data_IF_654900449750
#
_entry.id   IF_654900449750
#
_cell.length_a   1.000
_cell.length_b   1.000
_cell.length_c   1.000
_cell.angle_alpha   90.00
_cell.angle_beta   90.00
_cell.angle_gamma   90.00
#
_symmetry.space_group_name_H-M   'P 1'
#
loop_
_entity.id
_entity.type
_entity.pdbx_description
1 polymer ?
#
# COMPACT_ATOMS: atom_id res chain seq x y z
N UNK A 1 1.60 19.19 -4.14
CA UNK A 1 1.58 18.16 -4.22
C UNK A 1 0.72 17.08 -4.11
N UNK A 2 0.65 15.93 -5.26
CA UNK A 2 -0.75 15.50 -5.15
C UNK A 2 -1.73 14.61 -3.98
N UNK A 3 -1.54 15.07 -3.22
CA UNK A 3 -3.31 14.82 -2.57
C UNK A 3 -3.93 14.45 -3.79
N UNK A 4 -4.60 13.36 -3.30
CA UNK A 4 -5.68 13.00 -4.21
C UNK A 4 -7.01 13.87 -4.16
N UNK A 5 -7.59 14.22 -5.59
CA UNK A 5 -8.30 15.54 -5.90
C UNK A 5 -9.84 15.22 -5.18
N UNK A 6 -11.12 15.90 -4.79
CA UNK A 6 -12.45 15.73 -4.95
C UNK A 6 -12.70 14.74 -5.70
N UNK A 7 -12.74 14.45 -7.04
CA UNK A 7 -12.84 13.68 -8.05
C UNK A 7 -12.47 12.33 -7.57
N UNK A 8 -11.20 12.26 -7.56
CA UNK A 8 -10.17 10.75 -7.23
C UNK A 8 -10.84 10.34 -5.48
N UNK A 9 -10.93 11.45 -4.46
CA UNK A 9 -11.67 10.63 -3.31
C UNK A 9 -12.67 10.47 -3.31
N UNK A 10 -13.59 10.71 -4.08
CA UNK A 10 -15.26 10.32 -4.68
C UNK A 10 -15.16 8.69 -5.06
N UNK A 11 -13.92 8.36 -6.23
CA UNK A 11 -13.74 7.21 -7.03
C UNK A 11 -12.75 6.17 -6.04
N UNK A 12 -11.88 6.44 -5.30
CA UNK A 12 -11.14 5.47 -4.03
C UNK A 12 -12.48 5.24 -3.51
N UNK A 13 -13.63 6.04 -2.78
CA UNK A 13 -13.51 5.61 -2.03
C UNK A 13 -14.21 6.31 -0.59
N UNK A 14 -14.90 5.88 0.54
CA UNK A 14 -14.57 6.63 1.84
C UNK A 14 -13.51 6.23 2.57
N UNK A 15 -13.09 6.72 3.50
CA UNK A 15 -11.96 6.67 4.17
C UNK A 15 -12.45 5.70 5.51
N UNK A 16 -11.85 4.55 5.47
CA UNK A 16 -12.45 3.50 6.28
C UNK A 16 -11.39 2.93 7.44
N UNK A 17 -11.46 2.55 8.42
CA UNK A 17 -11.14 1.80 9.64
C UNK A 17 -10.71 0.70 9.01
N UNK A 18 -9.31 0.22 9.52
CA UNK A 18 -9.15 -1.37 9.13
C UNK A 18 -10.11 -2.00 9.23
N UNK A 19 -10.50 -3.24 8.51
CA UNK A 19 -11.19 -4.15 8.48
C UNK A 19 -12.42 -3.98 8.19
N UNK A 20 -13.12 -2.76 8.02
CA UNK A 20 -14.84 -1.85 7.63
C UNK A 20 -14.82 -2.53 6.07
N UNK A 21 -13.87 -3.15 5.38
CA UNK A 21 -14.29 -3.40 4.28
C UNK A 21 -13.84 -5.51 3.79
N UNK A 22 -13.85 -5.99 5.07
CA UNK A 22 -13.72 -6.93 4.55
C UNK A 22 -13.79 -8.22 5.89
N UNK A 23 -13.50 -7.51 7.15
CA UNK A 23 -13.85 -8.41 8.28
C UNK A 23 -13.87 -7.89 9.75
N UNK A 24 -15.05 -7.11 9.87
CA UNK A 24 -15.57 -6.40 10.96
C UNK A 24 -15.58 -6.74 12.20
N UNK A 25 -15.25 -8.36 12.34
CA UNK A 25 -15.23 -8.38 14.10
C UNK A 25 -13.59 -8.55 14.39
N UNK A 26 -12.75 -8.00 13.44
CA UNK A 26 -11.33 -8.35 13.36
C UNK A 26 -11.46 -7.02 13.99
N UNK A 27 -10.05 -6.78 15.02
CA UNK A 27 -9.66 -5.72 16.07
C UNK A 27 -8.06 -5.62 15.85
N UNK A 28 -7.53 -4.06 15.19
CA UNK A 28 -6.17 -4.44 15.13
C UNK A 28 -5.55 -5.11 16.28
N UNK A 29 -3.88 -5.91 16.23
CA UNK A 29 -3.68 -6.25 17.26
C UNK A 29 -2.36 -5.77 17.96
N UNK A 30 -1.96 -6.22 18.84
CA UNK A 30 -0.87 -5.55 19.61
C UNK A 30 0.53 -5.24 18.73
N UNK A 31 1.05 -4.45 18.33
CA UNK A 31 2.23 -4.33 17.83
C UNK A 31 2.14 -3.66 16.19
N UNK A 32 0.60 -4.06 15.87
CA UNK A 32 0.20 -3.57 14.60
C UNK A 32 -0.26 -1.49 14.06
N UNK A 33 0.09 -1.31 15.17
CA UNK A 33 -0.05 0.39 15.72
C UNK A 33 0.99 1.21 15.66
N UNK A 34 1.82 0.26 15.71
CA UNK A 34 3.75 0.58 16.34
C UNK A 34 4.00 1.40 14.47
N UNK A 35 4.20 2.80 15.21
CA UNK A 35 4.49 3.62 13.89
C UNK A 35 5.98 3.61 13.63
N UNK A 36 6.20 3.51 12.37
CA UNK A 36 7.89 3.45 11.46
C UNK A 36 8.18 4.31 10.61
N UNK A 37 8.18 5.53 11.48
CA UNK A 37 8.19 6.46 10.58
C UNK A 37 9.23 7.27 9.46
N UNK A 38 10.96 6.52 9.99
CA UNK A 38 11.82 6.71 9.19
C UNK A 38 12.19 5.53 7.97
N UNK A 39 10.66 4.43 8.11
CA UNK A 39 11.02 3.01 7.24
C UNK A 39 9.52 3.83 6.22
N UNK A 40 9.07 4.47 6.66
CA UNK A 40 7.69 4.66 5.84
C UNK A 40 7.67 5.76 4.92
N UNK A 41 7.95 5.55 3.07
CA UNK A 41 7.72 6.70 2.55
C UNK A 41 6.74 7.18 1.53
N UNK A 42 6.72 8.62 1.89
CA UNK A 42 6.18 9.44 1.56
C UNK A 42 6.09 9.34 -0.18
N UNK A 43 5.36 8.48 -1.00
CA UNK A 43 5.41 8.16 -2.01
C UNK A 43 4.58 9.62 -3.20
N UNK A 44 4.37 10.29 -2.42
CA UNK A 44 3.75 11.83 -3.24
C UNK A 44 4.43 12.71 -3.84
N UNK A 45 5.93 12.45 -3.78
CA UNK A 45 6.78 13.76 -4.18
C UNK A 45 7.51 12.89 -5.78
N UNK A 46 6.33 12.09 -6.18
CA UNK A 46 7.16 11.07 -6.95
C UNK A 46 8.69 10.67 -7.10
N UNK A 47 9.01 11.10 -5.45
CA UNK A 47 10.06 10.24 -5.58
C UNK A 47 10.08 8.63 -4.95
N UNK A 48 11.10 8.07 -5.78
CA UNK A 48 11.01 6.70 -4.93
C UNK A 48 12.26 6.58 -3.54
N UNK A 49 11.94 5.17 -2.89
CA UNK A 49 12.69 5.26 -1.91
C UNK A 49 14.27 5.04 -2.53
N UNK A 50 15.02 5.80 -2.12
CA UNK A 50 16.35 5.75 -2.45
C UNK A 50 17.04 3.86 -2.87
N UNK A 51 16.91 3.20 -2.17
CA UNK A 51 17.17 1.74 -2.02
C UNK A 51 15.96 0.76 -2.25
N UNK A 52 14.89 1.30 -3.57
CA UNK A 52 14.16 0.59 -3.86
C UNK A 52 14.96 -1.03 -4.12
N UNK A 53 13.89 -2.50 -3.58
CA UNK A 53 14.53 -3.73 -3.98
C UNK A 53 13.76 -3.42 -5.37
N UNK A 54 14.43 -3.73 -6.28
CA UNK A 54 13.48 -4.15 -7.55
C UNK A 54 14.06 -5.70 -7.76
N UNK A 55 12.84 -6.24 -8.60
CA UNK A 55 12.94 -7.31 -9.03
C UNK A 55 12.56 -7.78 -10.82
N UNK A 56 12.77 -8.65 -10.92
CA UNK A 56 12.25 -9.11 -12.89
C UNK A 56 10.74 -9.64 -12.47
N UNK A 57 10.37 -8.45 -13.74
CA UNK A 57 8.93 -8.55 -13.89
C UNK A 57 8.38 -10.35 -13.79
N UNK A 58 8.88 -11.36 -14.61
CA UNK A 58 9.14 -12.67 -14.24
C UNK A 58 8.79 -13.16 -13.37
N UNK A 59 9.60 -12.91 -12.28
CA UNK A 59 9.99 -12.84 -10.99
C UNK A 59 8.16 -12.70 -10.11
N UNK A 60 8.50 -11.58 -10.28
CA UNK A 60 6.80 -10.56 -9.53
C UNK A 60 5.60 -11.37 -10.10
N UNK A 61 5.23 -11.53 -11.36
CA UNK A 61 4.34 -12.61 -12.11
C UNK A 61 3.90 -13.80 -11.19
N UNK A 62 4.68 -14.41 -11.76
CA UNK A 62 5.27 -16.17 -10.78
C UNK A 62 5.57 -16.65 -9.48
N UNK A 63 5.67 -15.58 -8.87
CA UNK A 63 5.82 -15.82 -7.38
C UNK A 63 5.90 -14.43 -6.35
N UNK A 64 4.68 -13.93 -6.62
CA UNK A 64 4.87 -12.49 -5.97
C UNK A 64 4.76 -12.66 -4.34
N UNK A 65 4.05 -13.73 -3.73
CA UNK A 65 3.57 -13.53 -2.37
C UNK A 65 5.19 -14.45 -1.61
N UNK A 66 6.01 -14.72 -2.55
CA UNK A 66 7.54 -15.53 -1.89
C UNK A 66 8.97 -14.33 -2.13
N UNK A 67 8.25 -13.35 -2.73
CA UNK A 67 9.21 -11.78 -3.13
C UNK A 67 9.78 -11.39 -1.77
N UNK A 68 10.76 -11.25 -1.53
CA UNK A 68 11.20 -10.20 -0.49
C UNK A 68 11.53 -8.86 -0.80
N UNK A 69 10.88 -8.22 -1.99
CA UNK A 69 11.06 -6.94 -2.72
C UNK A 69 9.48 -6.65 -2.48
N UNK A 70 8.96 -7.43 -2.05
CA UNK A 70 7.35 -6.93 -1.50
C UNK A 70 6.80 -5.45 -0.77
N UNK A 71 6.16 -4.73 -0.87
CA UNK A 71 6.31 -3.73 -0.43
C UNK A 71 4.37 -3.37 0.36
N UNK A 72 4.42 -2.77 0.87
CA UNK A 72 2.83 -2.42 1.15
C UNK A 72 2.87 -1.39 1.02
N UNK A 73 1.32 -0.93 0.27
CA UNK A 73 0.88 0.56 0.32
C UNK A 73 -0.50 0.70 0.84
N UNK A 74 -0.55 2.34 0.96
CA UNK A 74 -1.36 2.41 1.33
C UNK A 74 -2.46 4.41 1.01
N UNK A 75 -3.15 4.37 0.23
CA UNK A 75 -3.86 5.94 -0.22
C UNK A 75 -4.38 6.40 1.36
N UNK A 76 -3.86 7.42 1.81
CA UNK A 76 -5.22 8.49 2.21
C UNK A 76 -5.34 9.60 1.92
N UNK A 77 -5.87 10.79 2.37
CA UNK A 77 -6.35 11.81 1.88
C UNK A 77 -5.16 12.64 1.99
N UNK A 78 -3.94 12.35 2.73
CA UNK A 78 -2.72 13.06 2.78
C UNK A 78 -1.81 12.75 1.30
N UNK A 79 -2.21 11.41 1.40
CA UNK A 79 -1.32 10.76 0.21
C UNK A 79 -1.47 9.33 -0.02
N UNK A 80 0.03 8.83 -0.90
CA UNK A 80 0.46 7.61 -0.67
C UNK A 80 1.51 7.08 -0.24
N UNK A 81 1.65 6.14 0.88
CA UNK A 81 2.63 6.00 1.19
C UNK A 81 2.79 4.16 1.11
N UNK A 82 4.55 4.03 1.39
CA UNK A 82 4.79 2.55 1.19
C UNK A 82 5.67 1.94 2.04
N UNK A 83 6.10 0.88 2.88
CA UNK A 83 7.54 0.39 3.60
C UNK A 83 7.39 -0.91 2.76
N UNK A 84 8.54 -1.48 3.10
CA UNK A 84 8.53 -2.72 2.81
C UNK A 84 7.73 -4.08 3.55
N UNK A 85 7.65 -5.11 2.99
CA UNK A 85 6.72 -5.96 4.23
C UNK A 85 8.00 -6.44 5.19
N UNK A 86 8.77 -6.80 4.39
CA UNK A 86 9.81 -7.66 5.85
C UNK A 86 10.62 -6.64 6.62
N UNK A 87 10.23 -5.28 6.63
CA UNK A 87 10.79 -4.63 7.89
C UNK A 87 10.34 -5.21 9.33
N UNK A 88 11.50 -5.19 10.02
CA UNK A 88 11.21 -6.49 11.23
C UNK A 88 10.13 -5.45 12.26
N UNK A 89 9.11 -6.19 13.06
CA UNK A 89 8.28 -5.75 13.69
C UNK A 89 8.09 -6.84 14.88
N UNK A 90 9.25 -6.85 15.97
CA UNK A 90 8.72 -8.26 16.95
C UNK A 90 7.75 -8.23 18.05
N UNK A 91 6.83 -7.27 17.89
CA UNK A 91 5.70 -7.32 18.44
C UNK A 91 4.19 -8.11 17.88
N UNK A 92 4.40 -8.06 16.95
CA UNK A 92 3.38 -8.87 16.16
C UNK A 92 3.80 -10.07 15.82
N UNK A 93 2.94 -10.95 15.86
CA UNK A 93 2.85 -12.31 15.98
C UNK A 93 3.66 -13.01 14.41
N UNK A 94 3.39 -12.25 13.42
CA UNK A 94 4.07 -12.64 11.68
C UNK A 94 5.77 -11.53 12.25
N UNK A 95 5.87 -10.96 12.88
CA UNK A 95 7.47 -10.45 13.41
C UNK A 95 8.14 -9.55 12.01
N UNK A 96 7.07 -8.74 11.55
CA UNK A 96 6.95 -7.94 10.33
C UNK A 96 6.04 -6.92 10.14
N UNK A 97 5.74 -5.59 9.43
CA UNK A 97 4.77 -4.77 9.51
C UNK A 97 3.76 -5.36 8.60
N UNK A 98 2.28 -4.67 8.50
CA UNK A 98 1.30 -4.95 8.16
C UNK A 98 0.90 -3.43 8.27
N UNK A 99 -0.17 -3.47 6.49
CA UNK A 99 -0.69 -2.03 6.22
C UNK A 99 -1.11 -0.93 7.59
N UNK A 100 -1.47 -1.41 8.46
CA UNK A 100 -1.92 -0.76 9.96
C UNK A 100 -0.63 0.22 10.32
N UNK A 101 0.53 -0.69 10.64
CA UNK A 101 1.71 0.09 10.73
C UNK A 101 2.28 1.13 10.25
N UNK A 102 1.43 1.36 8.80
CA UNK A 102 1.27 2.49 7.54
C UNK A 102 0.28 4.16 8.68
N UNK A 103 -0.33 3.10 8.91
CA UNK A 103 -1.80 4.40 9.47
C UNK A 103 -1.61 4.25 11.43
N UNK A 104 -0.85 4.05 11.50
CA UNK A 104 -1.06 3.36 13.08
C UNK A 104 -2.28 2.73 13.76
N UNK A 105 -2.86 2.07 12.67
CA UNK A 105 -4.47 1.59 12.92
C UNK A 105 -5.12 2.82 12.78
N UNK A 106 -5.47 4.47 12.00
CA UNK A 106 -6.28 5.10 11.99
C UNK A 106 -6.54 4.76 10.29
N UNK A 107 -7.58 5.28 9.57
CA UNK A 107 -8.16 5.61 8.50
C UNK A 107 -7.59 5.83 7.11
N UNK A 108 -7.92 4.97 6.27
CA UNK A 108 -7.11 5.11 4.83
C UNK A 108 -8.42 4.66 3.71
N UNK A 109 -7.96 5.71 2.50
CA UNK A 109 -8.65 5.06 1.12
C UNK A 109 -8.87 3.75 1.16
N UNK A 110 -7.32 3.27 0.54
CA UNK A 110 -7.44 2.35 -0.40
C UNK A 110 -6.09 1.50 0.34
N UNK A 111 -5.94 0.17 0.07
CA UNK A 111 -4.64 -0.55 0.53
C UNK A 111 -4.13 -1.29 -0.62
N UNK A 112 -2.82 -2.09 -0.43
CA UNK A 112 -2.92 -3.40 -1.13
C UNK A 112 -1.14 -3.66 -0.90
N UNK A 113 -0.74 -4.77 -2.41
CA UNK A 113 1.22 -4.70 -2.25
C UNK A 113 1.21 -4.00 -3.42
N UNK A 114 2.68 -3.64 -3.67
CA UNK A 114 3.35 -3.95 -4.58
C UNK A 114 4.66 -3.83 -4.86
N UNK A 115 5.33 -3.92 -5.96
CA UNK A 115 6.79 -4.67 -6.36
C UNK A 115 6.92 -3.72 -6.98
N UNK A 116 8.71 -3.22 -6.65
CA UNK A 116 9.28 -2.46 -8.08
C UNK A 116 9.91 -3.21 -9.40
N UNK A 117 9.78 -3.23 -10.58
CA UNK A 117 10.32 -3.81 -11.40
C UNK A 117 11.39 -3.31 -11.96
N UNK A 118 12.48 -4.71 -12.65
CA UNK A 118 13.99 -3.84 -12.98
C UNK A 118 13.02 -2.78 -14.27
N UNK A 119 12.06 -3.30 -14.96
CA UNK A 119 11.64 -2.55 -16.10
C UNK A 119 11.14 -1.09 -15.80
N UNK A 120 11.28 -0.08 -14.60
CA UNK A 120 10.87 0.79 -14.29
C UNK A 120 9.29 1.17 -14.24
N UNK A 121 8.90 0.09 -13.83
CA UNK A 121 6.93 -0.33 -13.99
C UNK A 121 6.84 -0.31 -12.10
N UNK A 122 6.00 -0.31 -11.86
CA UNK A 122 5.58 -0.90 -10.37
C UNK A 122 4.17 -1.47 -10.93
N UNK A 123 4.29 -2.43 -10.10
CA UNK A 123 3.68 -3.78 -10.01
C UNK A 123 2.83 -3.57 -8.83
N UNK A 124 1.35 -3.59 -8.81
CA UNK A 124 0.40 -3.20 -8.04
C UNK A 124 -0.55 -4.51 -8.02
N UNK A 125 -1.52 -4.66 -6.44
CA UNK A 125 -2.52 -5.43 -6.33
C UNK A 125 -3.31 -4.36 -5.41
N UNK A 126 -4.44 -4.46 -5.19
CA UNK A 126 -5.60 -4.42 -4.73
C UNK A 126 -6.13 -4.43 -3.25
N UNK A 127 -4.89 -5.44 -3.05
CA UNK A 127 -5.36 -6.76 -1.96
C UNK A 127 -5.45 -6.61 -0.46
N UNK A 128 -5.73 -5.73 0.11
CA UNK A 128 -5.41 -5.56 1.70
C UNK A 128 -6.54 -6.51 2.06
N UNK A 129 -6.39 -6.86 3.54
CA UNK A 129 -7.00 -7.49 4.34
C UNK A 129 -7.24 -6.30 5.05
N UNK A 130 -6.85 -5.51 5.50
CA UNK A 130 -7.55 -4.01 5.94
C UNK A 130 -8.53 -3.38 5.32
N UNK A 131 -7.84 -2.83 3.95
CA UNK A 131 -8.34 -1.26 3.61
C UNK A 131 -8.14 -1.57 1.54
N UNK A 132 -8.46 -2.69 1.74
CA UNK A 132 -8.85 -3.51 -0.19
C UNK A 132 -9.61 -2.78 -0.83
N UNK A 133 -9.50 -2.44 -1.66
CA UNK A 133 -10.49 -2.28 -2.78
C UNK A 133 -11.83 -3.05 -3.00
N UNK A 134 -13.51 -2.81 -2.80
CA UNK A 134 -14.42 -3.79 -3.00
C UNK A 134 -15.11 -3.96 -4.47
N UNK A 135 -14.47 -2.91 -5.11
CA UNK A 135 -15.16 -2.25 -6.82
C UNK A 135 -14.66 -2.28 -7.84
N UNK A 136 -14.75 -2.44 -9.16
CA UNK A 136 -14.04 -2.17 -10.26
C UNK A 136 -13.57 -0.76 -10.32
N UNK A 137 -14.57 0.20 -10.00
CA UNK A 137 -14.07 1.75 -9.94
C UNK A 137 -12.85 2.21 -9.09
N UNK A 138 -12.70 1.41 -7.89
CA UNK A 138 -11.92 1.67 -6.91
C UNK A 138 -11.08 1.17 -7.24
N UNK A 139 -10.50 0.06 -7.98
CA UNK A 139 -9.57 -0.37 -8.74
C UNK A 139 -9.09 0.56 -9.77
N UNK A 140 -9.54 0.97 -10.61
CA UNK A 140 -9.19 1.87 -11.60
C UNK A 140 -8.81 3.28 -11.29
N UNK A 141 -9.38 3.66 -10.32
CA UNK A 141 -8.99 5.14 -9.07
C UNK A 141 -7.59 4.77 -8.63
N UNK A 142 -7.41 3.76 -8.10
CA UNK A 142 -5.93 3.32 -7.65
C UNK A 142 -4.97 3.36 -8.94
N UNK A 143 -4.93 2.68 -9.70
CA UNK A 143 -4.56 3.00 -10.85
C UNK A 143 -4.50 4.62 -11.46
N UNK A 144 -5.03 5.45 -11.69
CA UNK A 144 -5.27 6.23 -11.81
C UNK A 144 -4.43 7.26 -11.23
N UNK A 145 -4.84 7.01 -9.61
CA UNK A 145 -3.93 7.61 -8.36
C UNK A 145 -2.50 7.37 -8.46
N UNK A 146 -1.87 6.30 -8.94
CA UNK A 146 -0.44 5.87 -9.07
C UNK A 146 -0.12 6.61 -9.85
N UNK A 147 -0.57 6.72 -11.25
CA UNK A 147 -0.36 7.19 -12.51
C UNK A 147 -0.05 8.64 -12.72
N UNK A 148 -1.13 9.83 -11.51
CA UNK A 148 -1.37 10.63 -11.25
C UNK A 148 -0.07 11.26 -10.32
N UNK A 149 0.54 10.22 -9.38
CA UNK A 149 1.88 10.58 -8.83
C UNK A 149 3.46 10.13 -9.30
N UNK A 150 2.71 9.88 -10.47
CA UNK A 150 4.39 9.62 -11.50
C UNK A 150 4.38 8.50 -11.99
N UNK A 151 3.65 7.03 -10.94
CA UNK A 151 4.18 5.53 -11.48
C UNK A 151 3.55 4.75 -12.68
N UNK A 152 4.62 4.30 -13.36
CA UNK A 152 4.12 3.49 -14.23
C UNK A 152 3.07 2.22 -13.85
N UNK A 153 2.17 1.96 -13.94
CA UNK A 153 1.69 1.14 -13.09
C UNK A 153 0.91 -0.13 -14.03
N UNK A 154 1.09 -1.62 -13.58
CA UNK A 154 0.66 -2.67 -13.93
C UNK A 154 0.08 -3.66 -12.76
N UNK A 155 -1.20 -3.99 -13.31
CA UNK A 155 -2.09 -5.18 -12.17
C UNK A 155 -1.67 -6.45 -12.52
#
# INVERSE_FOLDING_TARGET
>A
MPIPTPSQLKELGPSVLPFERTNFSRTVLKGEQIYFGDKIYNATEDSLPDNVIKELPEIIRQQPRHSHSKYLWIITENGLYIILENTPNPSTSRKIVCHTNITTGLKALQGGELWFGTDDKVYINNRSGRYGATTLLQRNAIIDYFQFVGYRTVI
#
